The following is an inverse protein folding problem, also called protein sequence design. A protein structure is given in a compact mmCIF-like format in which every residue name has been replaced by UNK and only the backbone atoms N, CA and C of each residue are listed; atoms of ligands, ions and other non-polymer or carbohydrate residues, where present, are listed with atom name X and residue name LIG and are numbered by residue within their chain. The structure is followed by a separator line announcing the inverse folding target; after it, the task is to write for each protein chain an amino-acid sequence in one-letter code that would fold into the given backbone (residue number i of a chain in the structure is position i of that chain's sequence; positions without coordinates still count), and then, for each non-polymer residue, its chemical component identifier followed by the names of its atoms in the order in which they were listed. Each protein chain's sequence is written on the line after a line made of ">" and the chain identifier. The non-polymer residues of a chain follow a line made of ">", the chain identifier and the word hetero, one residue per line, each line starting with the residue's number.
data_IF_651380167379
#
_entry.id   IF_651380167379
#
_cell.length_a   1.000
_cell.length_b   1.000
_cell.length_c   1.000
_cell.angle_alpha   90.00
_cell.angle_beta   90.00
_cell.angle_gamma   90.00
#
_symmetry.space_group_name_H-M   'P 1'
#
loop_
_entity.id
_entity.type
_entity.pdbx_description
1 polymer ?
#
# COMPACT_ATOMS: atom_id res chain seq x y z
N UNK A 1 -4.82 3.71 -5.12
CA UNK A 1 -3.80 3.57 -4.06
C UNK A 1 -2.74 3.41 -4.74
N UNK A 2 -1.14 3.95 -4.50
CA UNK A 2 -0.16 3.82 -5.23
C UNK A 2 0.64 2.69 -3.73
N UNK A 3 1.34 1.43 -4.36
CA UNK A 3 1.92 0.71 -3.98
C UNK A 3 3.19 -0.11 -3.67
N UNK A 4 4.19 0.31 -2.98
CA UNK A 4 5.27 -0.52 -2.99
C UNK A 4 5.32 -1.50 -2.17
N UNK A 5 5.89 -2.59 -2.96
CA UNK A 5 6.04 -4.24 -2.73
C UNK A 5 7.04 -4.60 -2.40
N UNK A 6 7.67 -5.15 -2.01
CA UNK A 6 9.00 -6.52 -2.01
C UNK A 6 8.46 -7.50 -2.19
N UNK A 7 8.65 -8.03 -3.46
CA UNK A 7 8.73 -9.23 -3.52
C UNK A 7 9.64 -10.61 -2.34
N UNK A 8 9.36 -12.00 -2.53
CA UNK A 8 10.28 -12.67 -1.98
C UNK A 8 11.51 -12.79 -2.24
N UNK A 9 12.10 -12.35 -3.98
CA UNK A 9 12.93 -12.48 -4.39
C UNK A 9 13.88 -11.16 -4.27
N UNK A 10 13.38 -11.00 -3.05
CA UNK A 10 14.20 -9.04 -2.73
C UNK A 10 13.98 -8.26 -3.81
N UNK A 11 13.13 -8.43 -4.84
CA UNK A 11 12.76 -7.14 -6.07
C UNK A 11 11.99 -6.19 -5.53
N UNK A 12 11.85 -4.94 -5.47
CA UNK A 12 11.05 -3.67 -5.37
C UNK A 12 10.36 -3.42 -6.40
N UNK A 13 8.60 -3.29 -6.39
CA UNK A 13 7.77 -3.29 -7.52
C UNK A 13 6.83 -2.10 -7.09
N UNK A 14 6.50 -1.45 -7.91
CA UNK A 14 5.21 -0.49 -7.38
C UNK A 14 4.08 -0.96 -7.90
N UNK A 15 3.12 -1.24 -7.67
CA UNK A 15 2.08 -1.57 -7.78
C UNK A 15 0.36 -0.73 -7.59
N UNK A 16 0.05 -0.64 -8.57
CA UNK A 16 -1.48 0.20 -8.67
C UNK A 16 -2.85 -0.79 -7.62
N UNK A 17 -2.99 -0.18 -6.69
CA UNK A 17 -4.27 -1.28 -6.12
C UNK A 17 -5.81 -0.28 -5.93
N UNK A 18 -6.77 -1.08 -5.96
CA UNK A 18 -7.84 -0.48 -6.26
C UNK A 18 -8.05 0.19 -4.70
N UNK A 19 -8.69 1.11 -4.17
CA UNK A 19 -8.93 2.04 -2.81
C UNK A 19 -9.85 1.03 -2.19
N UNK A 20 -10.46 0.48 -2.59
CA UNK A 20 -11.64 -0.52 -1.63
C UNK A 20 -10.65 -1.69 -1.20
N UNK A 21 -9.56 -1.65 -0.96
CA UNK A 21 -8.43 -2.82 -0.86
C UNK A 21 -7.49 -1.76 0.59
N UNK A 22 -7.89 -2.41 2.22
CA UNK A 22 -7.48 -2.27 3.07
C UNK A 22 -6.08 -2.61 3.21
N UNK A 23 -4.68 -2.04 3.15
CA UNK A 23 -3.35 -2.70 3.07
C UNK A 23 -2.83 -1.50 3.99
N UNK A 24 -1.86 -2.36 4.57
CA UNK A 24 -0.96 -1.97 5.87
C UNK A 24 0.53 -2.20 5.39
N UNK A 25 1.31 -1.25 5.91
CA UNK A 25 3.05 -1.52 5.79
C UNK A 25 3.04 -2.44 6.58
N UNK A 26 3.76 -3.54 6.20
CA UNK A 26 4.28 -4.86 6.88
C UNK A 26 3.64 -6.25 6.66
N UNK A 27 2.34 -5.86 5.64
CA UNK A 27 1.68 -6.60 5.41
C UNK A 27 2.06 -7.48 4.16
N UNK A 28 1.41 -8.70 4.09
CA UNK A 28 2.34 -10.21 3.06
C UNK A 28 1.04 -10.22 2.26
N UNK A 29 1.39 -9.96 1.03
CA UNK A 29 -0.14 -10.42 -0.22
C UNK A 29 0.18 -11.76 -0.37
N UNK A 30 -0.91 -12.19 -0.77
CA UNK A 30 -0.59 -13.49 -1.48
C UNK A 30 -0.19 -14.06 -2.32
N UNK A 31 0.29 -13.34 -2.71
CA UNK A 31 2.01 -13.31 -3.88
C UNK A 31 3.01 -13.53 -2.90
N UNK A 32 3.17 -13.49 -1.80
CA UNK A 32 4.45 -13.26 -0.67
C UNK A 32 4.93 -12.34 -0.96
N UNK A 33 4.75 -11.37 -1.84
CA UNK A 33 5.01 -9.99 -1.36
C UNK A 33 4.70 -8.54 -0.88
N UNK A 34 5.70 -8.26 -0.29
CA UNK A 34 5.59 -7.21 1.57
C UNK A 34 5.62 -5.94 0.93
N UNK A 35 4.44 -5.14 1.68
CA UNK A 35 4.30 -4.18 1.60
C UNK A 35 4.61 -3.12 2.40
N UNK A 36 5.93 -2.08 1.84
CA UNK A 36 6.95 -1.82 2.22
C UNK A 36 6.59 -0.06 2.13
N UNK A 37 5.81 0.24 1.17
CA UNK A 37 5.40 1.88 1.30
C UNK A 37 4.11 1.97 0.45
N UNK A 38 3.14 3.08 1.43
CA UNK A 38 1.76 3.01 0.41
C UNK A 38 1.65 4.52 0.41
N UNK A 39 1.63 5.34 -0.95
CA UNK A 39 1.24 6.21 -1.26
C UNK A 39 -0.27 6.63 -1.80
N UNK A 40 -0.90 7.17 -1.28
CA UNK A 40 -1.85 7.55 -1.24
C UNK A 40 -1.93 8.67 -2.19
N UNK A 41 -2.69 8.20 -3.69
CA UNK A 41 -3.12 9.44 -4.79
C UNK A 41 -3.17 10.38 -4.36
N UNK A 42 -2.38 11.70 -4.50
CA UNK A 42 -2.82 13.13 -4.00
C UNK A 42 -4.56 13.69 -4.55
N UNK A 43 -5.07 12.55 -4.84
CA UNK A 43 -6.45 13.24 -5.84
C UNK A 43 -7.64 12.08 -4.87
N UNK A 44 -6.98 12.03 -4.01
CA UNK A 44 -8.12 11.61 -2.52
C UNK A 44 -8.58 12.39 -1.96
N UNK A 45 -9.76 13.71 -2.43
CA UNK A 45 -10.50 14.55 -1.99
C UNK A 45 -11.02 13.79 -0.47
N UNK A 46 -10.32 14.66 0.06
CA UNK A 46 -11.27 15.42 1.25
C UNK A 46 -12.14 14.65 2.24
N UNK A 47 -11.79 13.11 2.13
CA UNK A 47 -12.81 12.04 2.81
C UNK A 47 -12.03 11.07 3.58
N UNK A 48 -10.90 10.83 3.38
CA UNK A 48 -10.42 9.55 4.58
C UNK A 48 -9.49 10.04 5.49
N UNK A 49 -10.10 10.50 6.60
CA UNK A 49 -9.45 10.41 7.81
C UNK A 49 -8.54 9.71 8.17
N UNK A 50 -6.60 9.83 7.93
CA UNK A 50 -5.93 9.68 8.25
C UNK A 50 -6.39 9.48 9.53
N UNK A 51 -5.92 7.95 9.87
CA UNK A 51 -5.74 7.33 10.93
C UNK A 51 -4.49 7.83 11.86
N UNK A 52 -4.71 9.02 12.07
CA UNK A 52 -3.55 9.35 13.37
C UNK A 52 -3.47 8.51 14.22
N UNK A 53 -2.29 7.87 14.39
CA UNK A 53 -2.05 6.91 15.50
C UNK A 53 -2.00 7.46 17.02
N UNK A 54 -2.61 7.80 17.25
CA UNK A 54 -2.10 8.43 19.01
C UNK A 54 -1.38 7.48 19.79
#
# INVERSE_FOLDING_TARGET
>A
MLVTLKRPGGKIEKAEFRDDMWLEIGDILSDGSEVISLKYPDDIDDDMTALDLY
#
